data_IF_303232286692
#
_entry.id   IF_303232286692
#
_cell.length_a   1.000
_cell.length_b   1.000
_cell.length_c   1.000
_cell.angle_alpha   90.00
_cell.angle_beta   90.00
_cell.angle_gamma   90.00
#
_symmetry.space_group_name_H-M   'P 1'
#
loop_
_entity.id
_entity.type
_entity.pdbx_description
1 polymer ?
#
# COMPACT_ATOMS: atom_id res chain seq x y z
N UNK A 1 -52.11 21.46 4.18
CA UNK A 1 -51.40 20.90 5.81
C UNK A 1 -51.03 19.33 5.90
N UNK A 2 -49.40 19.59 5.93
CA UNK A 2 -48.65 18.63 5.98
C UNK A 2 -48.86 17.50 7.16
N UNK A 3 -49.04 16.32 7.18
CA UNK A 3 -47.75 15.75 8.07
C UNK A 3 -47.41 14.46 7.74
N UNK A 4 -45.73 14.92 7.56
CA UNK A 4 -45.02 13.59 7.71
C UNK A 4 -44.78 12.87 9.22
N UNK A 5 -44.74 12.04 9.80
CA UNK A 5 -44.76 11.24 10.91
C UNK A 5 -43.03 10.48 10.41
N UNK A 6 -41.89 11.28 11.13
CA UNK A 6 -40.40 10.66 11.05
C UNK A 6 -40.96 9.80 11.97
N UNK A 7 -40.69 8.14 11.00
CA UNK A 7 -39.96 7.18 11.58
C UNK A 7 -38.36 7.43 12.23
N UNK A 8 -38.22 8.01 13.13
CA UNK A 8 -37.06 7.79 13.74
C UNK A 8 -36.27 6.57 13.88
N UNK A 9 -35.39 5.67 13.29
CA UNK A 9 -34.70 4.44 13.04
C UNK A 9 -33.38 5.16 14.26
N UNK A 10 -33.69 5.02 15.76
CA UNK A 10 -32.92 4.97 16.46
C UNK A 10 -32.46 3.56 16.93
N UNK A 11 -31.61 3.20 16.07
CA UNK A 11 -30.83 1.40 16.71
C UNK A 11 -29.55 1.96 16.57
N UNK A 12 -28.94 2.63 17.46
CA UNK A 12 -27.40 2.55 18.01
C UNK A 12 -27.77 1.53 18.79
N UNK A 13 -26.88 -0.35 18.75
CA UNK A 13 -26.46 -0.60 19.94
C UNK A 13 -25.60 -0.13 20.73
N UNK A 14 -26.28 0.47 22.10
CA UNK A 14 -25.17 1.13 22.62
C UNK A 14 -24.39 -0.20 23.72
N UNK A 15 -23.25 -0.47 23.10
CA UNK A 15 -22.31 -1.30 23.70
C UNK A 15 -21.70 -0.60 24.66
N UNK A 16 -22.22 -1.11 25.80
CA UNK A 16 -20.83 -0.70 27.14
C UNK A 16 -19.73 -1.36 26.85
N UNK A 17 -18.66 -0.03 26.52
CA UNK A 17 -17.45 -0.67 27.11
C UNK A 17 -17.05 -0.39 28.09
N UNK A 18 -17.50 -1.82 28.77
CA UNK A 18 -16.68 -1.86 30.18
C UNK A 18 -15.16 -1.95 29.78
N UNK A 19 -14.48 -1.30 29.18
CA UNK A 19 -12.75 -1.02 29.15
C UNK A 19 -12.76 -1.54 30.32
N UNK A 20 -11.92 -2.46 31.20
CA UNK A 20 -11.31 -2.86 32.53
C UNK A 20 -9.62 -2.16 31.74
N UNK A 21 -9.73 -0.84 32.04
CA UNK A 21 -8.35 -0.46 31.51
C UNK A 21 -7.34 -1.10 32.53
N UNK A 22 -7.29 -2.15 32.42
CA UNK A 22 -6.03 -2.38 33.12
C UNK A 22 -4.23 -2.12 32.74
N UNK A 23 -4.05 -1.39 33.27
CA UNK A 23 -2.67 -0.60 32.89
C UNK A 23 -1.89 -0.82 31.71
N UNK A 24 -2.74 -1.04 30.51
CA UNK A 24 -2.21 -1.52 29.28
C UNK A 24 -0.83 -1.23 28.69
N UNK A 25 -0.29 -0.26 29.26
CA UNK A 25 0.91 0.74 29.30
C UNK A 25 2.01 -0.08 29.72
N UNK A 26 1.80 -0.05 31.39
CA UNK A 26 2.53 -1.23 31.79
C UNK A 26 2.46 -2.81 31.89
N UNK A 27 1.77 -3.11 30.84
CA UNK A 27 1.69 -4.74 30.81
C UNK A 27 2.69 -4.45 29.12
N UNK A 28 2.21 -3.32 28.35
CA UNK A 28 3.14 -2.88 26.84
C UNK A 28 4.33 -2.99 27.49
N UNK A 29 5.07 -2.73 28.32
CA UNK A 29 6.59 -2.56 28.52
C UNK A 29 7.07 -3.49 28.86
N UNK A 30 6.34 -4.03 30.11
CA UNK A 30 7.11 -5.53 30.36
C UNK A 30 6.75 -6.51 29.66
N UNK A 31 6.09 -6.74 28.95
CA UNK A 31 5.37 -8.05 27.74
C UNK A 31 7.02 -7.47 26.48
N UNK A 32 7.20 -6.33 26.59
CA UNK A 32 8.72 -6.45 25.34
C UNK A 32 9.51 -6.94 25.81
N UNK A 33 9.58 -7.35 27.41
CA UNK A 33 11.11 -7.88 28.05
C UNK A 33 10.41 -9.33 27.84
N UNK A 34 8.93 -9.59 28.26
CA UNK A 34 8.89 -11.09 28.28
C UNK A 34 8.88 -11.73 27.23
N UNK A 35 8.54 -11.19 25.74
CA UNK A 35 8.44 -11.46 24.51
C UNK A 35 10.07 -11.87 24.20
N UNK A 36 10.84 -11.08 24.24
CA UNK A 36 12.35 -11.57 23.77
C UNK A 36 12.75 -12.35 25.06
N UNK A 37 12.58 -12.66 26.18
CA UNK A 37 12.74 -14.08 27.15
C UNK A 37 11.91 -15.15 26.92
N UNK A 38 10.88 -15.34 26.11
CA UNK A 38 9.92 -16.43 26.13
C UNK A 38 10.25 -16.96 25.17
N UNK A 39 11.10 -15.78 23.47
CA UNK A 39 11.26 -16.54 22.25
C UNK A 39 12.82 -17.12 22.78
N UNK A 40 13.33 -16.99 23.68
CA UNK A 40 15.00 -17.47 23.80
C UNK A 40 15.07 -18.64 24.29
N UNK A 41 15.84 -20.08 24.09
CA UNK A 41 15.78 -21.19 24.60
C UNK A 41 16.34 -21.60 25.88
N UNK A 42 16.75 -19.95 26.05
CA UNK A 42 17.04 -19.70 27.43
C UNK A 42 15.81 -20.29 28.88
N UNK A 43 14.86 -19.68 28.60
CA UNK A 43 13.66 -19.64 29.17
C UNK A 43 12.97 -21.38 29.32
N UNK A 44 13.13 -22.15 28.53
CA UNK A 44 12.65 -23.48 28.30
C UNK A 44 13.90 -23.94 29.36
N UNK A 45 15.22 -23.81 29.58
CA UNK A 45 16.09 -24.26 30.66
C UNK A 45 15.70 -24.15 31.55
N UNK A 46 15.89 -22.99 31.99
CA UNK A 46 15.50 -22.24 33.37
C UNK A 46 14.26 -23.19 33.71
N UNK A 47 12.80 -23.23 33.23
CA UNK A 47 12.05 -24.12 33.40
C UNK A 47 12.40 -25.25 33.54
N UNK A 48 12.71 -26.01 33.16
CA UNK A 48 13.29 -27.30 33.19
C UNK A 48 14.18 -27.71 34.31
N UNK A 49 15.01 -26.51 34.41
CA UNK A 49 15.78 -26.37 36.13
C UNK A 49 14.99 -26.39 37.42
N UNK A 50 14.01 -25.63 37.43
CA UNK A 50 13.43 -25.36 38.16
C UNK A 50 12.36 -26.35 38.79
N UNK A 51 11.43 -27.37 37.78
CA UNK A 51 10.92 -28.05 37.66
C UNK A 51 11.30 -29.50 38.55
N UNK A 52 13.18 -29.67 38.05
CA UNK A 52 13.95 -30.56 38.04
C UNK A 52 14.36 -30.11 39.85
N UNK A 53 14.82 -29.29 40.30
CA UNK A 53 14.92 -28.32 41.80
C UNK A 53 13.55 -28.71 42.45
N UNK A 54 12.34 -28.76 41.64
CA UNK A 54 11.09 -28.98 42.61
C UNK A 54 10.56 -30.01 42.93
N UNK A 55 11.05 -30.84 42.04
CA UNK A 55 10.92 -32.44 42.12
C UNK A 55 11.53 -33.38 43.28
N UNK A 56 12.91 -32.72 43.28
CA UNK A 56 14.21 -33.24 44.13
C UNK A 56 13.82 -32.78 45.66
N UNK A 57 13.12 -31.06 45.92
CA UNK A 57 13.01 -30.65 46.99
C UNK A 57 11.35 -31.47 47.21
N UNK A 58 10.65 -31.95 46.86
CA UNK A 58 9.47 -33.06 46.83
C UNK A 58 10.17 -33.92 47.66
N UNK A 59 10.77 -34.50 47.10
CA UNK A 59 11.21 -36.01 47.22
C UNK A 59 12.23 -36.33 48.80
N UNK A 60 13.02 -35.02 48.46
CA UNK A 60 13.58 -35.18 50.15
C UNK A 60 12.78 -34.63 50.99
N UNK A 61 11.36 -33.95 51.05
CA UNK A 61 10.43 -33.59 51.87
C UNK A 61 9.49 -34.76 52.07
N UNK A 62 9.66 -35.56 51.41
CA UNK A 62 8.78 -37.05 51.65
C UNK A 62 9.21 -37.69 52.22
N UNK A 63 10.73 -37.75 52.54
CA UNK A 63 11.27 -38.36 52.94
C UNK A 63 10.82 -38.23 54.88
N UNK A 64 10.87 -36.78 54.98
CA UNK A 64 10.31 -35.91 56.08
C UNK A 64 8.49 -36.38 56.40
N UNK A 65 8.03 -37.08 55.84
CA UNK A 65 6.47 -37.54 55.95
C UNK A 65 5.77 -36.07 55.60
N UNK A 66 5.90 -35.34 55.05
CA UNK A 66 5.35 -33.88 54.98
C UNK A 66 4.81 -34.18 53.69
N UNK A 67 4.52 -35.40 52.79
CA UNK A 67 3.41 -35.33 51.72
C UNK A 67 3.96 -36.86 51.30
N UNK A 68 3.08 -37.69 51.56
CA UNK A 68 2.63 -39.32 51.54
C UNK A 68 2.33 -39.33 50.33
N UNK A 69 2.54 -40.51 49.27
CA UNK A 69 1.99 -40.88 48.29
C UNK A 69 0.68 -40.65 47.86
N UNK A 70 0.09 -40.16 47.01
CA UNK A 70 -0.24 -39.22 45.99
C UNK A 70 0.39 -38.02 45.85
N UNK A 71 1.71 -37.42 46.09
CA UNK A 71 2.02 -36.00 46.06
C UNK A 71 1.04 -34.69 45.76
N UNK A 72 0.19 -35.18 46.72
CA UNK A 72 -1.25 -33.79 46.71
C UNK A 72 -0.89 -32.06 46.51
N UNK A 73 0.16 -32.16 46.80
CA UNK A 73 0.29 -30.69 46.76
C UNK A 73 1.65 -30.27 45.71
N UNK A 74 1.60 -31.26 45.18
CA UNK A 74 2.54 -31.12 43.56
C UNK A 74 2.06 -31.04 42.57
N UNK A 75 1.09 -32.11 42.72
CA UNK A 75 -0.14 -31.86 41.81
C UNK A 75 -1.28 -30.27 42.05
N UNK A 76 -1.43 -30.23 42.90
CA UNK A 76 -2.09 -29.11 43.47
C UNK A 76 -0.92 -27.72 42.44
N UNK A 77 0.13 -27.51 42.86
CA UNK A 77 0.55 -26.74 42.88
C UNK A 77 0.72 -26.65 41.26
N UNK A 78 1.20 -27.44 40.24
CA UNK A 78 1.30 -27.76 38.67
C UNK A 78 0.06 -27.84 38.41
N UNK A 79 -1.21 -27.55 38.66
CA UNK A 79 -2.60 -27.79 38.16
C UNK A 79 -3.04 -26.15 38.23
N UNK A 80 -2.20 -25.37 39.28
CA UNK A 80 -2.53 -24.06 39.13
C UNK A 80 -1.91 -23.32 38.55
N UNK A 81 -0.73 -24.19 37.83
CA UNK A 81 0.47 -22.81 37.08
C UNK A 81 0.15 -23.37 35.61
N UNK A 82 -0.81 -24.50 35.23
CA UNK A 82 -1.01 -24.48 34.08
C UNK A 82 -2.55 -23.97 33.76
N UNK A 83 -3.21 -23.88 35.14
CA UNK A 83 -4.57 -22.90 34.82
C UNK A 83 -4.08 -21.40 34.81
N UNK A 84 -2.96 -20.59 35.34
CA UNK A 84 -2.48 -19.44 35.17
C UNK A 84 -1.71 -19.64 33.99
N UNK A 85 -0.94 -20.41 32.86
CA UNK A 85 -0.47 -20.11 32.14
C UNK A 85 -1.73 -19.36 30.81
N UNK A 86 -2.48 -20.04 30.97
CA UNK A 86 -3.97 -19.97 30.04
C UNK A 86 -4.08 -18.62 29.43
N UNK A 87 -4.45 -17.52 30.62
CA UNK A 87 -4.42 -16.24 30.46
C UNK A 87 -3.75 -15.27 30.31
N UNK A 88 -2.38 -15.75 30.81
CA UNK A 88 -1.26 -15.05 30.32
C UNK A 88 -1.15 -15.13 28.64
N UNK A 89 -0.82 -16.32 28.43
CA UNK A 89 -1.06 -17.27 26.40
C UNK A 89 -1.64 -16.12 25.68
N UNK A 90 -3.12 -16.22 26.10
CA UNK A 90 -4.18 -15.52 25.69
C UNK A 90 -4.18 -13.90 25.45
N UNK A 91 -3.28 -13.39 26.42
CA UNK A 91 -3.34 -12.25 26.55
C UNK A 91 -1.92 -12.04 25.74
N UNK A 92 -0.91 -12.61 25.66
CA UNK A 92 0.49 -12.68 24.38
C UNK A 92 -0.21 -12.67 23.11
N UNK A 93 -0.87 -13.86 22.80
CA UNK A 93 -1.66 -13.82 21.19
C UNK A 93 -2.46 -13.12 21.06
N UNK A 94 -3.14 -12.43 21.89
CA UNK A 94 -3.84 -11.26 21.31
C UNK A 94 -3.35 -10.03 20.92
N UNK A 95 -1.98 -9.77 21.56
CA UNK A 95 -1.18 -8.78 20.75
C UNK A 95 -0.64 -8.80 19.73
N UNK A 96 0.10 -10.29 19.56
CA UNK A 96 0.58 -10.92 18.02
C UNK A 96 -0.33 -10.93 17.31
N UNK A 97 -1.77 -11.16 17.81
CA UNK A 97 -2.81 -10.96 16.16
C UNK A 97 -3.03 -9.53 16.10
N UNK A 98 -3.03 -8.83 17.20
CA UNK A 98 -2.97 -7.20 16.61
C UNK A 98 -2.07 -6.75 15.86
N UNK A 99 -0.78 -6.77 16.40
CA UNK A 99 0.05 -6.85 15.44
C UNK A 99 0.38 -6.92 14.22
N UNK A 100 -0.34 -8.40 13.85
CA UNK A 100 -0.38 -8.86 12.40
C UNK A 100 -1.14 -8.24 11.59
N UNK A 101 -2.37 -7.99 12.44
CA UNK A 101 -3.49 -7.36 11.73
C UNK A 101 -2.92 -6.16 11.10
N UNK A 102 -2.49 -5.53 11.58
CA UNK A 102 -1.74 -3.73 11.41
C UNK A 102 -0.78 -4.16 10.54
N UNK A 103 0.69 -4.90 10.08
CA UNK A 103 1.46 -5.49 9.49
C UNK A 103 0.64 -5.51 7.76
N UNK A 104 -0.62 -6.70 8.00
CA UNK A 104 -1.88 -7.23 6.85
C UNK A 104 -2.16 -5.88 6.14
N UNK A 105 -2.65 -4.73 7.03
CA UNK A 105 -3.67 -4.08 6.67
C UNK A 105 -2.74 -2.82 5.97
N UNK A 106 -1.30 -2.58 6.55
CA UNK A 106 -0.35 -1.90 5.60
C UNK A 106 0.26 -2.63 4.54
N UNK A 107 0.13 -3.96 4.57
CA UNK A 107 0.77 -4.59 3.33
C UNK A 107 -0.29 -4.45 2.54
N UNK A 108 -1.73 -4.60 2.52
CA UNK A 108 -2.09 -4.38 1.68
C UNK A 108 -2.93 -2.86 0.37
N UNK A 109 -2.55 -2.01 1.33
CA UNK A 109 -2.54 -0.70 1.05
C UNK A 109 -1.55 -0.68 0.06
N UNK A 110 -0.69 -1.04 0.20
CA UNK A 110 0.93 -0.87 -0.51
C UNK A 110 0.58 -1.47 -1.53
N UNK A 111 0.53 -2.84 -1.74
CA UNK A 111 -0.23 -3.48 -2.51
C UNK A 111 -1.23 -2.67 -3.50
N UNK A 112 -2.04 -2.19 -3.25
CA UNK A 112 -2.93 -1.40 -3.61
C UNK A 112 -2.43 0.05 -4.39
N UNK A 113 -1.48 0.39 -3.84
CA UNK A 113 -0.64 1.79 -4.60
C UNK A 113 0.30 1.24 -5.23
N UNK A 114 0.77 0.30 -5.33
CA UNK A 114 1.88 -0.42 -6.45
C UNK A 114 1.47 -0.51 -7.34
N UNK A 115 -0.04 -1.49 -7.33
CA UNK A 115 -0.56 -1.85 -8.51
C UNK A 115 -0.93 -0.46 -9.25
N UNK A 116 -1.55 0.44 -8.65
CA UNK A 116 -2.46 1.76 -9.50
C UNK A 116 -0.96 2.24 -10.10
N UNK A 117 -0.12 2.54 -9.57
CA UNK A 117 1.18 3.28 -10.21
C UNK A 117 1.66 2.88 -11.34
N UNK A 118 1.35 0.78 -11.56
CA UNK A 118 1.74 0.38 -12.22
C UNK A 118 1.05 0.54 -13.51
N UNK A 119 -0.31 0.09 -13.25
CA UNK A 119 -1.42 0.63 -14.20
C UNK A 119 -1.52 1.64 -15.15
N UNK A 120 -1.12 3.31 -13.70
CA UNK A 120 -0.97 4.53 -14.25
C UNK A 120 0.34 4.27 -15.16
N UNK A 121 1.41 3.92 -15.14
CA UNK A 121 2.74 3.82 -15.78
C UNK A 121 2.95 2.96 -16.88
N UNK A 122 1.84 1.80 -16.83
CA UNK A 122 1.38 1.04 -17.93
C UNK A 122 0.70 1.96 -19.22
N UNK A 123 -0.57 2.56 -18.22
CA UNK A 123 -1.00 3.91 -19.10
C UNK A 123 -0.85 5.05 -19.94
N UNK A 124 0.59 5.88 -19.15
CA UNK A 124 1.25 6.06 -19.49
C UNK A 124 2.46 5.64 -21.25
N UNK A 125 2.72 4.83 -20.76
CA UNK A 125 3.56 3.65 -21.56
C UNK A 125 2.67 3.51 -23.03
N UNK A 126 1.64 3.42 -22.92
CA UNK A 126 1.12 3.09 -23.73
C UNK A 126 0.57 4.56 -24.43
N UNK A 127 0.02 5.27 -23.95
CA UNK A 127 -0.23 7.00 -24.54
C UNK A 127 1.29 7.21 -25.32
N UNK A 128 2.20 7.11 -24.66
CA UNK A 128 3.30 7.59 -25.06
C UNK A 128 4.14 6.48 -26.24
N UNK A 129 3.84 5.52 -26.53
CA UNK A 129 3.75 4.74 -27.62
C UNK A 129 2.95 5.09 -28.89
N UNK A 130 1.58 5.19 -28.49
CA UNK A 130 1.25 5.48 -29.78
C UNK A 130 1.38 7.19 -30.17
N UNK A 131 1.49 8.19 -29.56
CA UNK A 131 2.60 9.59 -29.81
C UNK A 131 3.42 9.50 -31.02
N UNK A 132 5.01 8.58 -29.94
CA UNK A 132 6.18 8.56 -30.68
C UNK A 132 5.33 7.75 -32.20
N UNK A 133 4.74 6.99 -32.00
CA UNK A 133 4.07 5.60 -33.31
C UNK A 133 3.39 6.79 -34.42
N UNK A 134 3.20 7.33 -33.94
CA UNK A 134 2.01 9.10 -35.06
C UNK A 134 3.57 9.19 -35.77
N UNK A 135 4.57 9.88 -34.64
CA UNK A 135 5.56 10.70 -35.14
C UNK A 135 6.96 10.43 -35.97
N UNK A 136 6.81 9.11 -35.73
CA UNK A 136 8.09 8.04 -36.49
C UNK A 136 7.43 7.42 -37.15
N UNK A 137 6.09 7.81 -38.05
CA UNK A 137 5.87 6.61 -38.92
C UNK A 137 6.72 7.23 -39.92
N UNK A 138 7.51 6.42 -40.83
CA UNK A 138 8.53 6.03 -41.74
C UNK A 138 8.17 6.72 -42.89
N UNK A 139 7.18 7.42 -42.70
CA UNK A 139 6.74 8.02 -44.56
C UNK A 139 7.02 9.59 -43.96
N UNK A 140 7.00 9.89 -42.65
CA UNK A 140 7.26 11.68 -42.45
C UNK A 140 8.73 11.63 -42.54
N UNK A 141 9.40 10.47 -41.86
CA UNK A 141 10.99 10.18 -41.91
C UNK A 141 11.49 10.78 -43.70
N UNK A 142 10.18 9.60 -44.30
CA UNK A 142 10.91 9.75 -45.71
C UNK A 142 10.52 10.81 -46.45
N UNK A 143 9.67 11.56 -46.21
CA UNK A 143 9.09 13.49 -46.83
C UNK A 143 9.86 14.04 -46.37
N UNK A 144 10.95 14.07 -45.13
CA UNK A 144 11.95 14.31 -44.66
C UNK A 144 13.28 14.70 -45.19
N UNK A 145 13.65 13.57 -45.49
CA UNK A 145 14.59 12.61 -46.18
C UNK A 145 14.54 13.29 -48.34
N UNK A 146 13.54 13.35 -48.26
CA UNK A 146 12.95 13.52 -49.59
C UNK A 146 13.17 15.14 -49.71
N UNK A 147 12.78 15.85 -48.70
CA UNK A 147 12.80 17.24 -48.61
C UNK A 147 14.08 17.73 -48.81
N UNK A 148 14.48 17.36 -47.71
CA UNK A 148 16.31 17.61 -47.55
C UNK A 148 16.94 17.26 -49.36
N UNK A 149 16.49 15.85 -49.65
CA UNK A 149 17.17 15.38 -50.80
C UNK A 149 17.02 16.55 -52.15
N UNK A 150 15.65 17.41 -52.10
CA UNK A 150 15.30 18.15 -53.44
C UNK A 150 15.95 19.50 -52.93
N UNK A 151 16.15 19.71 -51.65
CA UNK A 151 17.09 21.29 -51.72
C UNK A 151 18.32 21.13 -52.34
N UNK A 152 19.17 19.52 -51.44
CA UNK A 152 20.36 19.74 -51.93
C UNK A 152 20.51 19.41 -53.53
N UNK A 153 19.40 18.80 -54.40
CA UNK A 153 19.17 18.76 -55.62
C UNK A 153 19.10 20.18 -56.55
N UNK A 154 18.08 21.09 -55.87
CA UNK A 154 18.23 22.35 -56.13
C UNK A 154 19.94 23.36 -56.17
N UNK A 155 20.09 23.10 -55.15
CA UNK A 155 21.58 23.72 -54.27
C UNK A 155 22.37 23.47 -56.16
N UNK A 156 22.75 22.34 -56.15
CA UNK A 156 23.59 21.36 -56.88
C UNK A 156 23.15 21.69 -58.68
N UNK A 157 21.86 21.51 -59.10
CA UNK A 157 21.39 22.53 -60.21
C UNK A 157 21.31 23.93 -60.24
N UNK A 158 21.41 24.53 -59.45
CA UNK A 158 21.80 26.43 -59.75
C UNK A 158 22.80 26.37 -59.98
N UNK A 159 24.09 25.52 -59.44
CA UNK A 159 25.79 25.65 -59.98
C UNK A 159 25.82 25.10 -61.46
N UNK A 160 24.93 24.41 -61.73
CA UNK A 160 24.55 24.04 -63.13
C UNK A 160 24.43 24.07 -64.03
N UNK A 161 22.93 25.45 -63.94
CA UNK A 161 22.17 25.21 -65.05
C UNK A 161 22.46 27.31 -65.38
N UNK A 162 23.72 27.61 -66.10
CA UNK A 162 23.45 29.11 -66.40
C UNK A 162 23.06 29.10 -68.27
N UNK A 163 22.08 29.71 -67.87
CA UNK A 163 21.34 30.74 -69.09
C UNK A 163 20.46 29.05 -69.86
N UNK A 164 19.02 29.59 -69.86
CA UNK A 164 18.46 30.50 -71.19
C UNK A 164 17.08 31.21 -70.44
N UNK A 165 16.99 32.38 -71.65
CA UNK A 165 15.71 33.13 -71.10
C UNK A 165 14.34 32.43 -72.03
N UNK A 166 12.95 32.52 -71.41
CA UNK A 166 12.21 33.42 -72.34
C UNK A 166 11.02 32.87 -71.68
N UNK A 167 10.39 34.67 -71.95
CA UNK A 167 8.96 35.38 -71.55
C UNK A 167 7.52 33.89 -71.54
N UNK A 168 6.86 34.11 -70.76
CA UNK A 168 5.24 34.41 -70.49
C UNK A 168 4.76 35.07 -69.66
N UNK A 169 3.81 36.02 -70.21
CA UNK A 169 2.66 36.60 -69.49
C UNK A 169 1.80 35.93 -69.56
N UNK A 170 0.90 35.62 -68.48
CA UNK A 170 -0.88 34.93 -68.18
C UNK A 170 -1.10 35.11 -66.52
N UNK A 171 -1.99 36.41 -66.61
CA UNK A 171 -2.98 36.34 -66.22
C UNK A 171 -3.81 36.07 -64.63
N UNK A 172 -4.36 36.40 -63.92
CA UNK A 172 -5.77 36.22 -62.85
C UNK A 172 -5.20 34.80 -61.68
N UNK A 173 -5.50 35.16 -60.52
CA UNK A 173 -7.16 35.26 -60.09
C UNK A 173 -6.69 35.18 -58.27
N UNK A 174 -7.34 36.49 -58.18
CA UNK A 174 -7.99 36.70 -56.87
C UNK A 174 -8.68 35.48 -56.39
N UNK A 175 -8.21 34.99 -55.38
CA UNK A 175 -9.58 34.34 -54.59
C UNK A 175 -8.92 34.27 -53.07
N UNK A 176 -10.48 34.74 -52.26
CA UNK A 176 -10.71 34.90 -50.77
C UNK A 176 -11.12 33.45 -50.26
N UNK A 177 -10.37 33.74 -48.96
CA UNK A 177 -10.66 32.26 -48.27
C UNK A 177 -10.25 32.22 -46.57
N UNK A 178 -11.12 33.27 -45.48
CA UNK A 178 -11.21 32.43 -44.74
C UNK A 178 -10.62 32.93 -43.24
N UNK A 179 -10.53 33.62 -42.76
CA UNK A 179 -10.28 33.82 -41.14
C UNK A 179 -10.61 32.63 -40.13
N UNK A 180 -9.82 31.61 -39.78
CA UNK A 180 -10.26 30.80 -38.71
C UNK A 180 -10.29 31.13 -37.38
N UNK A 181 -10.97 31.57 -36.75
CA UNK A 181 -11.78 31.69 -35.62
C UNK A 181 -11.10 31.23 -34.16
N UNK A 182 -9.79 32.02 -33.63
CA UNK A 182 -9.18 31.07 -32.53
C UNK A 182 -10.70 31.20 -31.42
N UNK A 183 -10.98 30.03 -30.91
CA UNK A 183 -11.69 29.80 -30.38
C UNK A 183 -11.20 29.64 -28.90
N UNK A 184 -11.49 31.27 -28.12
CA UNK A 184 -11.27 31.54 -26.52
C UNK A 184 -11.79 30.73 -25.82
N UNK A 185 -10.87 30.01 -24.76
CA UNK A 185 -11.68 28.68 -24.00
C UNK A 185 -12.06 29.57 -22.63
N UNK A 186 -13.19 29.96 -22.55
CA UNK A 186 -13.59 30.84 -21.32
C UNK A 186 -13.78 29.89 -20.24
N UNK A 187 -12.74 29.83 -19.24
CA UNK A 187 -12.25 29.51 -17.95
C UNK A 187 -13.54 30.33 -17.38
N UNK A 188 -14.53 30.00 -16.76
CA UNK A 188 -15.60 30.33 -15.62
C UNK A 188 -15.10 29.92 -14.21
N UNK A 189 -15.14 30.99 -13.53
CA UNK A 189 -14.13 31.02 -11.97
C UNK A 189 -15.56 30.11 -10.62
N UNK A 190 -15.49 29.03 -10.35
CA UNK A 190 -16.46 28.71 -10.08
C UNK A 190 -16.78 28.88 -8.46
N UNK A 191 -17.46 29.62 -8.18
CA UNK A 191 -18.27 30.14 -6.94
C UNK A 191 -17.72 29.05 -6.05
N UNK A 192 -17.48 29.86 -4.84
CA UNK A 192 -16.84 29.58 -3.32
C UNK A 192 -18.96 29.37 -2.74
N UNK A 193 -18.83 28.30 -1.67
CA UNK A 193 -20.00 28.25 -1.20
C UNK A 193 -20.25 28.68 -0.04
N UNK A 194 -20.98 29.61 0.36
CA UNK A 194 -21.38 30.21 1.93
C UNK A 194 -22.61 28.64 2.43
#
# INVERSE_FOLDING_TARGET
MTDHSPRGRLETPSESRFRFDWDAEALARSSERVARFLGTGRYLAIQTVVVVVWIVLNVFAVSLRWDPYPFILLNLAFSTQAAYAAPLILLAQNRQDNRDRVAFEEDRMRAAQTKADTEFLARELAALRLAVGEVATRDYLRRELEDIKDLITHLDGESAGGTDKSDRSGERKKKKGTERKRSEVVVSPQKDGE
#
